data_IF_243921167001
#
_entry.id   IF_243921167001
#
_cell.length_a   1.000
_cell.length_b   1.000
_cell.length_c   1.000
_cell.angle_alpha   90.00
_cell.angle_beta   90.00
_cell.angle_gamma   90.00
#
_symmetry.space_group_name_H-M   'P 1'
#
loop_
_entity.id
_entity.type
_entity.pdbx_description
1 polymer ?
#
# COMPACT_ATOMS: atom_id res chain seq x y z
N UNK A 1 5.71 22.45 -12.79
CA UNK A 1 5.73 21.27 -12.09
C UNK A 1 4.47 21.19 -11.39
N UNK A 2 3.27 20.17 -12.18
CA UNK A 2 1.69 20.54 -11.96
C UNK A 2 1.55 19.77 -10.41
N UNK A 3 0.80 20.22 -9.08
CA UNK A 3 0.95 19.46 -7.71
C UNK A 3 0.41 18.60 -7.84
N UNK A 4 -0.43 18.26 -8.65
CA UNK A 4 -0.58 16.86 -8.90
C UNK A 4 -0.14 15.77 -9.46
N UNK A 5 1.29 16.10 -10.54
CA UNK A 5 2.26 15.20 -10.58
C UNK A 5 2.75 15.05 -9.16
N UNK A 6 3.43 16.31 -8.52
CA UNK A 6 4.24 16.16 -7.04
C UNK A 6 3.62 14.62 -6.33
N UNK A 7 2.16 14.96 -6.43
CA UNK A 7 1.46 14.26 -5.20
C UNK A 7 1.67 12.33 -5.53
N UNK A 8 1.22 12.36 -6.91
CA UNK A 8 1.33 10.95 -7.76
C UNK A 8 2.16 10.11 -7.29
N UNK A 9 3.44 11.09 -7.49
CA UNK A 9 4.75 10.62 -7.61
C UNK A 9 4.99 10.58 -6.41
N UNK A 10 4.94 11.06 -5.36
CA UNK A 10 5.18 10.99 -3.73
C UNK A 10 4.19 9.60 -3.25
N UNK A 11 3.25 9.43 -3.59
CA UNK A 11 2.43 8.48 -3.59
C UNK A 11 2.79 7.23 -4.09
N UNK A 12 3.37 6.93 -5.22
CA UNK A 12 3.80 5.87 -6.30
C UNK A 12 5.50 5.46 -5.36
N UNK A 13 6.06 6.50 -4.73
CA UNK A 13 7.37 6.18 -4.17
C UNK A 13 7.37 5.59 -3.00
N UNK A 14 5.70 6.10 -2.15
CA UNK A 14 5.74 5.33 -0.79
C UNK A 14 5.03 4.00 -0.85
N UNK A 15 4.38 3.87 -1.75
CA UNK A 15 3.67 2.62 -2.75
C UNK A 15 4.70 1.14 -2.87
N UNK A 16 5.94 1.87 -3.86
CA UNK A 16 7.10 1.36 -4.03
C UNK A 16 7.67 1.14 -2.66
N UNK A 17 8.09 1.55 -1.97
CA UNK A 17 9.08 1.55 -0.90
C UNK A 17 8.36 0.65 0.24
N UNK A 18 7.18 0.84 0.46
CA UNK A 18 6.51 -0.25 1.46
C UNK A 18 6.75 -1.34 1.28
N UNK A 19 6.63 -2.36 0.38
CA UNK A 19 7.14 -3.95 0.34
C UNK A 19 8.68 -3.90 0.95
N UNK A 20 9.41 -3.04 0.54
CA UNK A 20 11.22 -2.71 1.04
C UNK A 20 11.02 -3.09 2.36
N UNK A 21 10.55 -1.88 3.22
CA UNK A 21 10.53 -2.08 4.57
C UNK A 21 9.68 -3.07 5.64
N UNK A 22 8.58 -3.49 4.64
CA UNK A 22 7.69 -4.68 5.41
C UNK A 22 8.93 -6.05 5.24
N UNK A 23 9.80 -6.14 4.25
CA UNK A 23 10.79 -7.15 4.18
C UNK A 23 11.65 -6.74 5.18
N UNK A 24 12.32 -6.11 5.53
CA UNK A 24 13.19 -5.87 6.08
C UNK A 24 12.60 -5.66 7.67
N UNK A 25 11.05 -5.51 8.10
CA UNK A 25 10.72 -5.67 9.38
C UNK A 25 10.60 -7.05 9.34
N UNK A 26 10.18 -7.91 8.68
CA UNK A 26 10.00 -9.48 8.67
C UNK A 26 11.62 -10.01 8.89
N UNK A 27 12.61 -9.35 8.24
CA UNK A 27 14.14 -9.82 8.64
C UNK A 27 14.12 -9.40 10.19
N UNK A 28 14.00 -8.40 11.13
CA UNK A 28 14.04 -8.16 12.30
C UNK A 28 13.37 -8.98 13.26
N UNK A 29 12.24 -9.89 12.95
CA UNK A 29 11.42 -11.30 13.28
C UNK A 29 12.73 -12.19 13.53
N UNK A 30 13.11 -12.30 12.52
CA UNK A 30 14.59 -13.59 12.50
C UNK A 30 15.16 -13.16 13.50
N UNK A 31 16.00 -11.91 13.98
CA UNK A 31 16.90 -11.82 14.70
C UNK A 31 16.10 -11.56 16.24
N UNK A 32 14.81 -11.80 16.65
CA UNK A 32 14.34 -12.01 17.60
C UNK A 32 13.92 -10.05 18.38
N UNK A 33 13.84 -9.49 17.31
CA UNK A 33 13.65 -7.99 17.43
C UNK A 33 12.16 -7.42 17.14
N UNK A 34 11.48 -8.36 18.31
CA UNK A 34 9.99 -7.81 17.83
C UNK A 34 9.63 -6.19 17.84
N UNK A 35 10.14 -6.16 18.86
CA UNK A 35 9.59 -3.85 18.95
C UNK A 35 10.40 -3.37 17.48
N UNK A 36 11.33 -3.32 17.02
CA UNK A 36 11.95 -3.33 15.66
C UNK A 36 10.81 -3.34 14.60
N UNK A 37 10.75 -4.79 14.37
CA UNK A 37 9.43 -5.34 13.90
C UNK A 37 8.08 -4.46 14.08
N UNK A 38 7.62 -4.37 15.21
CA UNK A 38 6.16 -3.68 15.31
C UNK A 38 6.68 -2.04 15.28
N UNK A 39 7.41 -1.41 15.07
CA UNK A 39 7.49 -0.12 14.71
C UNK A 39 7.65 -0.08 13.69
N UNK A 40 8.67 -0.32 12.66
CA UNK A 40 8.48 -0.28 11.45
C UNK A 40 7.37 -0.50 10.60
N UNK A 41 6.78 -1.95 11.03
CA UNK A 41 5.20 -1.34 10.69
C UNK A 41 4.36 -1.08 11.07
N UNK A 42 4.41 -0.26 12.02
CA UNK A 42 3.12 0.77 12.25
C UNK A 42 3.83 1.46 11.77
N UNK A 43 5.08 2.33 11.76
CA UNK A 43 5.49 3.44 11.26
C UNK A 43 4.80 3.78 9.25
N UNK A 44 5.36 2.75 8.67
CA UNK A 44 5.08 2.49 7.18
C UNK A 44 3.60 2.33 6.77
N UNK A 45 2.77 1.44 7.76
CA UNK A 45 1.44 1.65 7.81
C UNK A 45 1.05 2.95 7.92
N UNK A 46 1.28 3.89 8.97
CA UNK A 46 1.00 5.28 9.29
C UNK A 46 1.39 6.34 7.71
N UNK A 47 2.31 6.13 7.20
CA UNK A 47 2.85 6.84 6.32
C UNK A 47 1.41 6.23 4.94
N UNK A 48 1.68 5.29 4.45
CA UNK A 48 1.03 4.24 3.68
C UNK A 48 -0.35 5.24 3.73
N UNK A 49 -1.20 5.06 4.90
CA UNK A 49 -2.86 5.34 4.85
C UNK A 49 -2.40 7.20 5.23
N UNK A 50 -1.82 7.58 5.23
CA UNK A 50 -1.56 8.98 5.08
C UNK A 50 -1.62 9.68 3.84
N UNK A 51 -0.90 9.13 2.67
CA UNK A 51 0.10 9.01 1.58
C UNK A 51 -1.90 8.95 0.60
N UNK A 52 -2.36 7.30 1.05
CA UNK A 52 -3.24 6.91 0.23
C UNK A 52 -4.52 8.31 0.66
N UNK A 53 -4.52 9.24 2.17
CA UNK A 53 -5.79 10.02 2.20
C UNK A 53 -5.46 11.25 1.56
N UNK A 54 -4.34 11.59 1.42
CA UNK A 54 -3.70 12.93 0.88
C UNK A 54 -3.97 12.61 -0.85
N UNK A 55 -3.95 11.55 -1.38
CA UNK A 55 -4.16 10.84 -2.93
C UNK A 55 -5.45 11.28 -2.75
N UNK A 56 -6.64 10.61 -2.44
CA UNK A 56 -8.13 10.48 -2.54
C UNK A 56 -8.65 12.02 -2.07
N UNK A 57 -8.54 12.79 -1.22
CA UNK A 57 -8.66 14.12 -1.53
C UNK A 57 -8.17 15.02 -2.42
N UNK A 58 -6.97 14.36 -3.17
CA UNK A 58 -6.65 15.10 -4.94
C UNK A 58 -7.24 14.98 -5.49
N UNK A 59 -7.60 13.53 -5.49
CA UNK A 59 -8.58 12.51 -6.65
C UNK A 59 -10.12 13.43 -6.48
N UNK A 60 -10.45 13.87 -5.02
CA UNK A 60 -12.27 14.52 -4.86
C UNK A 60 -12.25 15.47 -5.47
N UNK A 61 -11.02 16.65 -4.94
CA UNK A 61 -11.51 18.09 -5.26
C UNK A 61 -11.44 18.18 -6.78
N UNK A 62 -10.64 17.36 -7.72
CA UNK A 62 -9.90 17.42 -9.11
C UNK A 62 -11.40 16.36 -10.04
N UNK A 63 -12.21 16.49 -9.06
CA UNK A 63 -13.67 15.75 -10.04
C UNK A 63 -13.71 14.52 -9.64
N UNK A 64 -12.82 14.02 -9.60
CA UNK A 64 -12.87 12.02 -9.55
C UNK A 64 -11.89 11.59 -10.15
N UNK A 65 -11.18 10.20 -10.36
CA UNK A 65 -10.27 9.93 -10.72
C UNK A 65 -10.38 9.95 -12.25
N UNK A 66 -10.84 10.02 -12.76
CA UNK A 66 -10.82 10.35 -14.38
C UNK A 66 -10.25 11.67 -14.39
N UNK A 67 -10.16 12.23 -13.70
CA UNK A 67 -9.59 13.76 -13.92
C UNK A 67 -7.92 13.68 -13.78
N UNK A 68 -7.62 12.74 -12.98
CA UNK A 68 -5.63 12.22 -12.76
C UNK A 68 -5.12 11.91 -14.01
N UNK A 69 -6.31 11.36 -15.63
CA UNK A 69 -5.16 10.45 -16.28
C UNK A 69 -6.38 10.78 -17.83
N UNK A 70 -7.02 11.92 -17.72
CA UNK A 70 -7.56 12.43 -18.97
C UNK A 70 -7.43 12.81 -19.62
N UNK A 71 -6.30 13.18 -19.86
CA UNK A 71 -5.05 13.72 -20.78
C UNK A 71 -4.67 12.84 -21.78
N UNK A 72 -4.43 12.00 -20.88
CA UNK A 72 -3.87 10.20 -21.06
C UNK A 72 -4.61 9.80 -22.64
N UNK A 73 -3.67 9.34 -23.42
CA UNK A 73 -4.06 8.63 -24.49
C UNK A 73 -4.49 7.34 -24.37
N UNK A 74 -4.58 6.97 -22.96
CA UNK A 74 -5.08 5.53 -22.16
C UNK A 74 -6.50 5.84 -21.29
N UNK A 75 -6.86 7.02 -21.41
CA UNK A 75 -8.01 7.38 -21.01
C UNK A 75 -9.30 6.92 -21.03
N UNK A 76 -9.64 5.87 -22.56
CA UNK A 76 -11.06 5.56 -22.70
C UNK A 76 -10.85 3.68 -22.70
N UNK A 77 -9.53 3.26 -22.70
CA UNK A 77 -8.23 1.95 -22.73
C UNK A 77 -9.18 1.63 -21.80
N UNK A 78 -10.34 -0.11 -22.83
CA UNK A 78 -10.45 -0.57 -21.43
C UNK A 78 -9.47 -1.42 -20.39
N UNK A 79 -8.14 -1.78 -21.29
CA UNK A 79 -6.98 -2.60 -20.40
C UNK A 79 -6.78 -1.36 -19.15
N UNK A 80 -6.26 -0.69 -19.69
CA UNK A 80 -6.06 0.55 -18.20
C UNK A 80 -7.22 0.58 -17.12
N UNK A 81 -8.49 0.73 -17.44
CA UNK A 81 -9.47 1.13 -16.91
C UNK A 81 -9.81 -0.42 -15.72
N UNK A 82 -9.39 -1.54 -16.32
CA UNK A 82 -9.31 -2.64 -15.95
C UNK A 82 -8.14 -2.70 -14.47
N UNK A 83 -7.11 -2.55 -14.99
CA UNK A 83 -5.78 -2.57 -14.32
C UNK A 83 -5.71 -1.46 -13.19
N UNK A 84 -6.48 -0.28 -13.41
CA UNK A 84 -6.56 0.58 -12.51
C UNK A 84 -7.76 -0.10 -11.20
N UNK A 85 -8.95 -0.50 -12.41
CA UNK A 85 -9.94 -1.15 -11.08
C UNK A 85 -9.31 -2.43 -9.98
N UNK A 86 -8.32 -3.48 -10.26
CA UNK A 86 -7.83 -4.07 -10.00
C UNK A 86 -6.82 -3.65 -9.07
N UNK A 87 -6.26 -2.48 -9.26
CA UNK A 87 -5.18 -2.05 -8.61
C UNK A 87 -5.59 -1.79 -7.20
N UNK A 88 -6.98 -0.57 -7.57
CA UNK A 88 -7.71 -0.10 -6.12
C UNK A 88 -8.78 -1.28 -5.35
N UNK A 89 -9.17 -2.33 -5.86
CA UNK A 89 -9.57 -3.12 -5.00
C UNK A 89 -8.33 -4.04 -4.25
N UNK A 90 -7.42 -4.43 -5.13
CA UNK A 90 -6.40 -5.04 -4.48
C UNK A 90 -5.71 -4.06 -2.96
N UNK A 91 -5.56 -2.81 -3.34
CA UNK A 91 -5.40 -1.70 -2.55
C UNK A 91 -6.06 -1.93 -1.52
N UNK A 92 -7.24 -1.58 -0.92
CA UNK A 92 -8.15 -1.91 -0.29
C UNK A 92 -8.49 -3.22 0.41
N UNK A 93 -8.23 -4.02 0.19
CA UNK A 93 -8.35 -5.40 0.59
C UNK A 93 -7.32 -5.00 1.24
N UNK A 94 -6.01 -4.97 0.67
CA UNK A 94 -4.47 -5.12 1.38
C UNK A 94 -4.62 -4.00 2.77
N UNK A 95 -5.30 -3.11 2.49
CA UNK A 95 -5.05 -1.94 3.87
C UNK A 95 -6.01 -2.47 4.44
N UNK A 96 -7.71 -3.20 4.38
CA UNK A 96 -8.29 -3.62 5.58
C UNK A 96 -7.56 -4.89 6.15
N UNK A 97 -7.23 -5.94 5.31
CA UNK A 97 -6.22 -7.13 6.36
C UNK A 97 -5.08 -6.56 7.38
N UNK A 98 -4.27 -5.35 6.34
CA UNK A 98 -3.10 -4.95 7.05
C UNK A 98 -3.50 -4.43 8.27
N UNK A 99 -4.73 -3.24 8.28
CA UNK A 99 -5.28 -2.58 9.60
C UNK A 99 -5.68 -3.93 10.22
N UNK A 100 -6.71 -4.77 10.15
CA UNK A 100 -6.79 -5.98 10.83
C UNK A 100 -5.83 -6.44 12.00
N UNK A 101 -4.43 -6.65 10.91
CA UNK A 101 -3.26 -7.28 11.70
C UNK A 101 -2.69 -6.02 12.82
N UNK A 102 -2.79 -4.77 12.49
CA UNK A 102 -2.03 -4.12 13.59
C UNK A 102 -2.81 -3.90 14.89
N UNK A 103 -4.52 -3.86 14.77
CA UNK A 103 -4.97 -3.80 15.94
C UNK A 103 -4.85 -4.95 16.47
N UNK A 104 -5.25 -6.75 15.99
CA UNK A 104 -5.32 -7.31 16.46
C UNK A 104 -3.38 -7.84 17.44
N UNK A 105 -2.47 -7.66 16.69
CA UNK A 105 -0.94 -7.76 16.92
C UNK A 105 -0.79 -6.40 18.13
N UNK A 106 -1.35 -5.42 18.23
CA UNK A 106 -0.85 -4.56 19.06
C UNK A 106 -1.45 -5.04 20.28
N UNK A 107 -3.07 -5.68 20.14
CA UNK A 107 -3.50 -5.91 21.53
C UNK A 107 -3.06 -7.47 21.96
N UNK A 108 -1.96 -7.88 21.71
CA UNK A 108 -1.34 -9.26 21.60
C UNK A 108 0.23 -9.32 22.34
N UNK A 109 0.71 -8.66 21.95
CA UNK A 109 1.95 -7.69 21.94
C UNK A 109 2.49 -7.85 23.17
N UNK A 110 3.53 -9.04 23.67
CA UNK A 110 4.15 -9.16 24.55
C UNK A 110 3.06 -9.73 26.38
N UNK A 111 2.06 -10.20 25.32
CA UNK A 111 1.67 -10.79 26.53
C UNK A 111 1.77 -12.74 26.52
N UNK A 112 1.67 -12.79 25.13
CA UNK A 112 1.92 -14.15 25.38
C UNK A 112 2.21 -14.71 23.75
N UNK A 113 4.14 -14.73 23.71
CA UNK A 113 4.56 -14.88 22.73
C UNK A 113 5.51 -16.23 22.86
N UNK A 114 5.93 -17.06 22.05
CA UNK A 114 5.04 -17.00 20.94
C UNK A 114 3.39 -17.83 21.64
N UNK A 115 2.24 -16.83 21.06
CA UNK A 115 1.04 -17.89 21.66
C UNK A 115 0.15 -17.99 20.22
N UNK A 116 -0.95 -18.62 20.45
CA UNK A 116 -2.12 -19.33 19.29
C UNK A 116 -1.78 -18.29 18.14
N UNK A 117 -2.01 -16.72 17.99
CA UNK A 117 -2.00 -16.00 17.19
C UNK A 117 -1.22 -15.78 16.54
N UNK A 118 0.43 -16.59 16.95
CA UNK A 118 1.17 -16.25 16.52
C UNK A 118 1.19 -16.98 14.82
N UNK A 119 0.60 -17.86 14.38
CA UNK A 119 0.28 -18.77 13.46
C UNK A 119 -0.02 -18.14 12.11
N UNK A 120 -1.26 -17.35 13.10
CA UNK A 120 -2.04 -16.76 12.63
C UNK A 120 -1.33 -15.27 11.56
N UNK A 121 -1.09 -14.26 12.04
CA UNK A 121 -0.12 -13.47 12.38
C UNK A 121 0.71 -13.69 11.48
N UNK A 122 1.38 -14.66 11.11
CA UNK A 122 2.32 -15.44 9.96
C UNK A 122 2.22 -15.76 8.65
N UNK A 123 0.77 -15.95 8.54
CA UNK A 123 -0.23 -16.50 7.63
C UNK A 123 -0.58 -15.18 6.85
N UNK A 124 -1.40 -14.22 8.03
CA UNK A 124 -1.91 -12.89 7.31
C UNK A 124 -0.40 -12.27 6.66
N UNK A 125 0.15 -11.69 8.01
CA UNK A 125 1.43 -11.38 7.33
C UNK A 125 1.85 -11.53 5.63
N UNK A 126 2.43 -12.47 5.60
CA UNK A 126 2.52 -12.79 4.29
C UNK A 126 1.45 -12.43 3.24
N UNK A 127 0.50 -12.91 3.67
CA UNK A 127 -0.97 -11.96 2.56
C UNK A 127 -0.55 -10.42 2.13
N UNK A 128 -0.43 -9.91 3.33
CA UNK A 128 -0.21 -8.76 3.17
C UNK A 128 1.31 -8.10 2.47
N UNK A 129 2.29 -9.10 2.98
CA UNK A 129 3.34 -8.68 2.27
C UNK A 129 3.34 -9.13 0.82
N UNK A 130 2.63 -9.82 -0.09
CA UNK A 130 2.35 -9.87 -1.08
C UNK A 130 1.61 -9.35 -1.83
N UNK A 131 0.03 -8.68 -1.20
CA UNK A 131 -0.40 -7.48 -1.42
C UNK A 131 -0.08 -6.09 -1.46
N UNK A 132 1.06 -5.28 -0.70
CA UNK A 132 1.68 -4.63 -0.90
C UNK A 132 2.75 -4.75 -2.09
N UNK A 133 3.16 -6.26 -2.55
CA UNK A 133 4.11 -6.27 -3.87
C UNK A 133 3.11 -5.81 -5.06
N UNK A 134 1.72 -6.76 -5.22
CA UNK A 134 1.07 -6.85 -5.83
C UNK A 134 0.58 -4.53 -6.22
N UNK A 135 0.56 -4.21 -5.09
CA UNK A 135 -0.47 -2.82 -5.38
C UNK A 135 1.18 -1.97 -5.47
N UNK A 136 1.92 -2.26 -5.34
CA UNK A 136 3.29 -1.52 -5.76
C UNK A 136 3.74 -1.49 -7.48
N UNK A 137 3.37 -2.95 -7.92
CA UNK A 137 3.63 -3.30 -9.77
C UNK A 137 2.43 -2.50 -9.92
N UNK A 138 1.30 -2.75 -9.77
CA UNK A 138 -0.10 -2.05 -10.58
C UNK A 138 -0.30 -0.68 -10.26
N UNK A 139 0.36 0.08 -9.36
CA UNK A 139 0.36 1.73 -9.13
C UNK A 139 1.73 1.99 -9.79
N UNK A 140 2.57 1.51 -10.17
CA UNK A 140 3.43 1.90 -11.47
C UNK A 140 3.02 1.81 -12.72
N UNK A 141 2.53 1.02 -13.15
CA UNK A 141 1.60 0.65 -14.32
C UNK A 141 0.69 1.47 -14.47
N UNK A 142 -0.29 1.60 -13.55
CA UNK A 142 -1.45 2.85 -13.66
C UNK A 142 -0.89 4.06 -13.84
N UNK A 143 0.52 4.59 -13.00
CA UNK A 143 0.86 5.55 -12.92
C UNK A 143 1.96 6.30 -14.59
N UNK A 144 2.73 5.02 -15.21
CA UNK A 144 2.90 5.27 -16.33
C UNK A 144 1.97 4.87 -17.44
N UNK A 145 0.84 4.34 -17.18
CA UNK A 145 -0.40 4.57 -18.31
C UNK A 145 -0.50 5.92 -18.49
N UNK A 146 -1.16 6.61 -17.45
CA UNK A 146 -1.61 7.92 -17.16
C UNK A 146 -1.12 8.99 -17.31
N UNK A 147 0.36 9.15 -17.42
CA UNK A 147 1.51 10.07 -17.57
C UNK A 147 1.85 9.33 -19.48
N UNK A 148 1.81 8.43 -19.74
CA UNK A 148 1.59 7.79 -21.58
C UNK A 148 3.01 7.79 -21.68
N UNK A 149 4.54 7.08 -20.15
CA UNK A 149 5.38 6.63 -20.41
C UNK A 149 5.33 5.38 -21.14
N UNK A 150 4.35 4.44 -21.08
CA UNK A 150 4.04 3.33 -21.77
C UNK A 150 2.14 3.20 -22.10
#
# INVERSE_FOLDING_TARGET
MDFTFFIMTAVLVVTLIAPIFSYYAIRKVKQKDLVTHKKIQTLIYAFCIAAVLVLELLIRFSGGSGSMYGGSSHADNPVFKTILTAHIIGAVLTYIIWTYLIIKSRRKFQKTLPGKFSVTHKKVGVVVFVGLVYTGVTALVVYLMSLDFI
#
